data_IF_234848044179
#
_entry.id   IF_234848044179
#
_cell.length_a   1.000
_cell.length_b   1.000
_cell.length_c   1.000
_cell.angle_alpha   90.00
_cell.angle_beta   90.00
_cell.angle_gamma   90.00
#
_symmetry.space_group_name_H-M   'P 1'
#
loop_
_entity.id
_entity.type
_entity.pdbx_description
1 polymer ?
#
# COMPACT_ATOMS: atom_id res chain seq x y z
N UNK A 1 -20.50 12.38 -0.07
CA UNK A 1 -19.66 13.37 -0.47
C UNK A 1 -19.07 14.31 0.36
N UNK A 2 -17.66 14.32 0.40
CA UNK A 2 -16.83 15.26 1.64
C UNK A 2 -17.38 17.02 1.12
N UNK A 3 -17.92 17.65 2.13
CA UNK A 3 -18.33 18.90 2.05
C UNK A 3 -17.30 19.83 0.90
N UNK A 4 -15.95 19.33 1.06
CA UNK A 4 -15.33 20.17 0.34
C UNK A 4 -15.26 20.05 -1.05
N UNK A 5 -16.06 18.79 -1.27
CA UNK A 5 -16.19 18.38 -2.78
C UNK A 5 -17.14 19.56 -3.71
N UNK A 6 -18.63 19.70 -2.45
CA UNK A 6 -19.56 20.24 -2.91
C UNK A 6 -19.36 21.68 -3.41
N UNK A 7 -18.62 22.36 -2.08
CA UNK A 7 -17.76 24.16 -2.47
C UNK A 7 -17.22 24.26 -3.42
N UNK A 8 -16.05 23.23 -3.76
CA UNK A 8 -14.91 23.13 -4.94
C UNK A 8 -16.05 23.36 -6.22
N UNK A 9 -17.27 22.74 -6.52
CA UNK A 9 -18.05 22.51 -7.81
C UNK A 9 -19.02 23.59 -7.00
N UNK A 10 -19.74 24.18 -6.00
CA UNK A 10 -20.24 25.67 -6.34
C UNK A 10 -18.62 26.45 -6.92
N UNK A 11 -18.03 26.88 -6.47
CA UNK A 11 -17.06 27.56 -6.88
C UNK A 11 -16.84 27.64 -8.62
N UNK A 12 -16.66 26.50 -8.70
CA UNK A 12 -16.90 26.23 -10.63
C UNK A 12 -18.12 26.97 -11.15
N UNK A 13 -19.20 26.29 -10.41
CA UNK A 13 -20.45 27.08 -11.06
C UNK A 13 -20.51 28.76 -11.05
N UNK A 14 -19.98 28.90 -9.83
CA UNK A 14 -20.33 30.61 -9.74
C UNK A 14 -19.29 31.69 -10.23
N UNK A 15 -18.14 30.92 -10.59
CA UNK A 15 -17.42 32.25 -10.80
C UNK A 15 -16.57 31.36 -12.16
N UNK A 16 -17.32 30.48 -12.90
CA UNK A 16 -16.11 29.92 -13.63
C UNK A 16 -15.32 28.77 -13.37
N UNK A 17 -14.40 28.24 -14.59
CA UNK A 17 -13.49 26.86 -14.27
C UNK A 17 -11.99 27.81 -13.74
N UNK A 18 -11.75 29.30 -13.84
CA UNK A 18 -11.13 30.28 -13.80
C UNK A 18 -10.53 30.86 -12.37
N UNK A 19 -11.43 30.19 -11.88
CA UNK A 19 -11.21 30.19 -10.13
C UNK A 19 -10.60 29.31 -9.45
N UNK A 20 -11.00 28.11 -10.14
CA UNK A 20 -10.33 26.73 -9.76
C UNK A 20 -8.71 26.54 -9.67
N UNK A 21 -8.12 28.00 -10.53
CA UNK A 21 -6.61 28.15 -10.42
C UNK A 21 -6.45 28.70 -9.50
N UNK A 22 -7.41 29.62 -8.77
CA UNK A 22 -6.81 30.73 -7.41
C UNK A 22 -6.32 29.70 -6.35
N UNK A 23 -4.64 29.59 -6.40
CA UNK A 23 -4.67 28.12 -5.37
C UNK A 23 -4.64 28.97 -4.17
N UNK A 24 -4.88 30.78 -4.04
CA UNK A 24 -4.78 31.16 -2.77
C UNK A 24 -6.27 30.92 -2.02
N UNK A 25 -7.40 30.75 -3.02
CA UNK A 25 -8.63 30.42 -2.26
C UNK A 25 -8.77 29.36 -1.07
N UNK A 26 -9.12 29.71 -0.66
CA UNK A 26 -9.27 27.97 0.51
C UNK A 26 -9.61 27.24 -0.09
N UNK A 27 -11.19 26.83 -0.61
CA UNK A 27 -11.73 25.86 -1.07
C UNK A 27 -10.57 25.41 -1.98
N UNK A 28 -10.55 25.95 -2.65
CA UNK A 28 -8.93 25.37 -3.85
C UNK A 28 -8.05 24.66 -3.41
N UNK A 29 -7.51 25.58 -2.44
CA UNK A 29 -5.81 25.05 -1.38
C UNK A 29 -6.51 23.35 -0.94
N UNK A 30 -7.66 23.54 -0.03
CA UNK A 30 -8.17 22.14 0.61
C UNK A 30 -8.21 21.07 -0.49
N UNK A 31 -9.11 21.59 -2.05
CA UNK A 31 -9.60 20.80 -2.82
C UNK A 31 -8.65 19.75 -2.99
N UNK A 32 -7.45 20.50 -3.40
CA UNK A 32 -5.96 20.33 -4.05
C UNK A 32 -5.33 19.04 -2.77
N UNK A 33 -5.34 19.59 -2.04
CA UNK A 33 -4.55 18.68 -0.98
C UNK A 33 -5.45 17.27 -0.98
N UNK A 34 -6.66 17.40 -0.76
CA UNK A 34 -7.26 16.01 -1.01
C UNK A 34 -6.66 15.44 -1.80
N UNK A 35 -7.51 16.43 -2.76
CA UNK A 35 -6.51 15.29 -4.61
C UNK A 35 -5.52 15.00 -4.80
N UNK A 36 -4.41 15.52 -4.15
CA UNK A 36 -2.95 15.33 -4.10
C UNK A 36 -2.76 13.90 -2.95
N UNK A 37 -3.77 13.63 -1.70
CA UNK A 37 -3.54 12.82 -1.34
C UNK A 37 -4.23 11.54 -1.85
N UNK A 38 -5.63 11.56 -2.77
CA UNK A 38 -6.01 10.42 -3.16
C UNK A 38 -5.19 9.86 -4.82
N UNK A 39 -4.11 10.84 -5.28
CA UNK A 39 -3.24 10.41 -6.65
C UNK A 39 -2.44 9.70 -5.30
N UNK A 40 -1.54 10.29 -4.53
CA UNK A 40 -0.81 9.45 -3.74
C UNK A 40 -0.99 7.82 -3.42
N UNK A 41 -2.16 7.69 -2.89
CA UNK A 41 -2.72 6.66 -2.78
C UNK A 41 -3.22 5.52 -3.82
N UNK A 42 -3.04 6.37 -5.27
CA UNK A 42 -3.10 5.58 -6.44
C UNK A 42 -1.64 4.83 -6.57
N UNK A 43 -0.64 6.13 -6.37
CA UNK A 43 0.73 6.07 -7.07
C UNK A 43 0.80 4.46 -6.23
N UNK A 44 0.85 4.52 -4.52
CA UNK A 44 1.12 3.75 -3.63
C UNK A 44 0.59 2.40 -4.39
N UNK A 45 -1.11 2.03 -4.60
CA UNK A 45 -1.63 1.29 -5.29
C UNK A 45 -0.89 0.86 -6.49
N UNK A 46 -0.39 1.44 -7.34
CA UNK A 46 0.12 1.21 -8.62
C UNK A 46 1.89 -0.18 -8.50
N UNK A 47 2.59 0.55 -7.08
CA UNK A 47 3.93 0.05 -6.95
C UNK A 47 3.80 -0.83 -5.77
N UNK A 48 2.73 -0.74 -5.25
CA UNK A 48 2.54 -2.31 -4.16
C UNK A 48 2.09 -3.16 -4.04
N UNK A 49 0.96 -3.04 -5.30
CA UNK A 49 -0.35 -4.40 -5.25
C UNK A 49 1.06 -5.42 -5.43
N UNK A 50 0.84 -6.71 -5.11
CA UNK A 50 1.25 -7.61 -4.67
C UNK A 50 0.52 -8.85 -5.20
N UNK A 51 0.51 -9.77 -6.33
CA UNK A 51 -0.45 -10.77 -6.76
C UNK A 51 0.16 -11.67 -6.50
N UNK A 52 -0.33 -12.82 -5.77
CA UNK A 52 -0.52 -14.34 -5.79
C UNK A 52 -1.08 -15.21 -6.70
N UNK A 53 -0.51 -16.19 -7.10
CA UNK A 53 -1.29 -17.16 -8.41
C UNK A 53 -2.10 -18.17 -7.30
N UNK A 54 -3.41 -18.27 -7.84
CA UNK A 54 -4.38 -19.49 -7.09
C UNK A 54 -3.95 -20.40 -7.96
N UNK A 55 -4.93 -21.27 -7.27
CA UNK A 55 -5.01 -23.01 -7.64
C UNK A 55 -5.72 -22.89 -8.91
N UNK A 56 -6.41 -21.71 -9.57
CA UNK A 56 -7.18 -22.37 -10.56
C UNK A 56 -6.66 -21.45 -11.92
N UNK A 57 -5.12 -21.03 -11.56
CA UNK A 57 -4.35 -20.20 -12.52
C UNK A 57 -4.53 -18.67 -12.13
N UNK A 58 -5.93 -18.28 -11.43
CA UNK A 58 -6.16 -16.56 -11.66
C UNK A 58 -5.19 -16.25 -10.46
N UNK A 59 -5.24 -14.53 -10.62
CA UNK A 59 -3.68 -13.80 -9.99
C UNK A 59 -5.09 -12.82 -8.72
N UNK A 60 -4.68 -12.89 -7.05
CA UNK A 60 -5.16 -12.00 -6.55
C UNK A 60 -4.67 -11.17 -5.77
N UNK A 61 -4.70 -9.95 -4.99
CA UNK A 61 -3.76 -9.27 -4.31
C UNK A 61 -5.12 -9.03 -3.53
N UNK A 62 -3.91 -8.64 -2.33
CA UNK A 62 -5.32 -7.95 -1.16
C UNK A 62 -4.62 -6.99 -1.00
N UNK A 63 -5.11 -5.50 -0.69
CA UNK A 63 -4.42 -4.49 -0.42
C UNK A 63 -5.29 -3.50 0.20
N UNK A 64 -4.61 -2.74 1.35
CA UNK A 64 -5.87 -1.93 1.87
C UNK A 64 -5.02 -0.59 1.80
N UNK A 65 -5.63 0.26 0.94
CA UNK A 65 -5.57 1.64 0.49
C UNK A 65 -6.12 2.90 1.46
N UNK A 66 -5.82 3.99 2.35
CA UNK A 66 -6.79 4.75 3.15
C UNK A 66 -7.81 5.51 2.59
N UNK A 67 -7.84 5.46 0.76
CA UNK A 67 -9.01 6.07 0.16
C UNK A 67 -9.04 4.92 -0.53
N UNK A 68 -10.59 5.12 -1.37
CA UNK A 68 -11.07 4.27 -2.86
C UNK A 68 -10.40 4.35 -3.49
N UNK A 69 -9.31 3.62 -4.15
CA UNK A 69 -8.20 3.97 -5.26
C UNK A 69 -8.58 2.97 -6.13
N UNK A 70 -8.87 1.71 -5.66
CA UNK A 70 -8.54 0.26 -6.55
C UNK A 70 -9.13 0.40 -7.80
N UNK A 71 -10.39 1.47 -8.02
CA UNK A 71 -11.24 1.38 -8.93
C UNK A 71 -10.02 2.14 -10.34
N UNK A 72 -9.76 2.81 -9.37
CA UNK A 72 -9.02 4.33 -10.34
C UNK A 72 -7.46 3.60 -10.79
N UNK A 73 -6.88 2.82 -10.42
CA UNK A 73 -5.97 1.89 -10.90
C UNK A 73 -6.11 1.00 -11.45
N UNK A 74 -7.20 0.02 -11.66
CA UNK A 74 -7.29 -1.46 -12.21
C UNK A 74 -7.28 -1.57 -13.89
N UNK A 75 -7.32 0.20 -13.98
CA UNK A 75 -7.18 0.04 -15.99
C UNK A 75 -5.35 -0.18 -15.76
N UNK A 76 -4.37 0.22 -15.06
CA UNK A 76 -3.33 0.17 -15.04
C UNK A 76 -3.09 -1.52 -15.15
N UNK A 77 -2.94 -2.17 -14.07
CA UNK A 77 -3.61 -3.41 -14.07
C UNK A 77 -3.79 -4.41 -15.29
N UNK A 78 -5.11 -3.94 -16.23
CA UNK A 78 -5.24 -4.72 -17.37
C UNK A 78 -4.47 -4.21 -17.92
N UNK A 79 -3.76 -3.35 -18.56
CA UNK A 79 -2.77 -3.01 -19.07
C UNK A 79 -1.12 -4.16 -19.24
N UNK A 80 -1.26 -4.08 -17.84
CA UNK A 80 0.25 -4.68 -17.25
C UNK A 80 0.14 -6.11 -17.30
N UNK A 81 -1.31 -6.34 -17.32
CA UNK A 81 -1.57 -8.58 -17.04
C UNK A 81 -2.94 -8.72 -17.63
N UNK A 82 -2.78 -8.18 -19.34
CA UNK A 82 -3.59 -8.52 -20.25
C UNK A 82 -3.90 -9.79 -20.48
N UNK A 83 -3.66 -10.39 -20.31
CA UNK A 83 -3.53 -12.54 -21.01
C UNK A 83 -3.87 -12.63 -19.39
N UNK A 84 -4.07 -12.36 -18.06
CA UNK A 84 -4.00 -12.93 -16.86
C UNK A 84 -5.49 -12.56 -16.64
N UNK A 85 -6.50 -13.64 -15.62
CA UNK A 85 -7.28 -13.23 -14.52
C UNK A 85 -6.81 -12.70 -13.62
N UNK A 86 -6.98 -11.63 -13.08
CA UNK A 86 -7.01 -11.03 -11.64
C UNK A 86 -7.84 -10.58 -10.36
N UNK A 87 -8.04 -10.88 -9.73
CA UNK A 87 -8.67 -9.72 -8.46
C UNK A 87 -7.83 -8.83 -7.81
N UNK A 88 -8.22 -7.95 -7.44
CA UNK A 88 -7.84 -6.52 -5.91
C UNK A 88 -8.87 -6.56 -4.86
N UNK A 89 -8.41 -7.47 -3.94
CA UNK A 89 -9.12 -7.18 -2.78
C UNK A 89 -8.98 -5.67 -2.09
N UNK A 90 -9.94 -4.88 -1.54
CA UNK A 90 -9.66 -4.05 -0.43
C UNK A 90 -10.62 -4.10 0.37
N UNK A 91 -10.21 -4.40 1.50
CA UNK A 91 -10.98 -5.11 2.88
C UNK A 91 -11.46 -3.58 3.41
N UNK A 92 -10.96 -2.43 3.23
CA UNK A 92 -10.97 -1.59 3.63
C UNK A 92 -12.17 -0.89 3.41
N UNK A 93 -12.45 -0.79 2.01
CA UNK A 93 -14.11 -0.08 1.07
C UNK A 93 -14.77 -0.96 0.68
N UNK A 94 -14.59 -2.64 0.94
CA UNK A 94 -15.24 -3.66 1.08
C UNK A 94 -15.75 -3.91 -0.49
N UNK A 95 -14.32 -3.72 -1.54
CA UNK A 95 -14.36 -3.75 -2.90
C UNK A 95 -13.72 -4.24 -3.58
N UNK A 96 -14.11 -5.11 -4.65
CA UNK A 96 -13.67 -5.97 -5.45
C UNK A 96 -13.29 -5.46 -6.59
N UNK A 97 -12.24 -5.43 -7.38
CA UNK A 97 -11.87 -5.17 -8.94
C UNK A 97 -11.46 -6.16 -9.47
N UNK A 98 -12.17 -6.68 -10.30
CA UNK A 98 -11.51 -8.12 -11.49
C UNK A 98 -11.76 -7.54 -12.75
N UNK A 99 -10.67 -8.72 -13.39
CA UNK A 99 -10.48 -9.16 -14.59
C UNK A 99 -9.96 -10.33 -15.34
N UNK A 100 -10.55 -10.29 -16.72
CA UNK A 100 -10.27 -11.46 -16.91
C UNK A 100 -9.87 -11.06 -18.79
N UNK A 101 -9.40 -12.04 -19.90
CA UNK A 101 -8.98 -11.07 -20.77
C UNK A 101 -10.09 -11.83 -21.95
N UNK A 102 -11.18 -12.03 -21.37
CA UNK A 102 -12.71 -11.83 -22.33
C UNK A 102 -13.29 -11.09 -22.14
N UNK A 103 -12.75 -10.10 -21.19
CA UNK A 103 -13.82 -9.15 -20.52
C UNK A 103 -13.27 -7.36 -21.63
N UNK A 104 -13.81 -6.92 -21.88
CA UNK A 104 -13.48 -5.45 -22.54
C UNK A 104 -12.62 -4.39 -21.64
N UNK A 105 -13.26 -4.39 -20.31
CA UNK A 105 -12.77 -4.14 -19.51
C UNK A 105 -13.03 -4.35 -17.99
N UNK A 106 -12.36 -3.84 -17.38
CA UNK A 106 -12.30 -4.55 -15.82
C UNK A 106 -13.47 -4.30 -15.04
N UNK A 107 -14.14 -5.26 -14.49
CA UNK A 107 -15.21 -4.77 -13.45
C UNK A 107 -14.96 -4.63 -12.08
N UNK A 108 -15.95 -4.00 -11.32
CA UNK A 108 -16.07 -3.98 -9.68
C UNK A 108 -16.97 -4.34 -9.33
N UNK A 109 -16.89 -4.73 -7.75
CA UNK A 109 -18.25 -5.02 -7.03
C UNK A 109 -18.14 -4.74 -5.81
N UNK A 110 -18.95 -4.36 -4.77
CA UNK A 110 -18.99 -4.08 -3.44
C UNK A 110 -19.40 -5.21 -2.51
N UNK A 111 -19.14 -5.67 -1.77
CA UNK A 111 -19.37 -7.07 -0.81
C UNK A 111 -19.30 -6.53 0.43
N UNK A 112 -20.22 -7.64 0.74
CA UNK A 112 -20.87 -7.53 2.44
C UNK A 112 -19.64 -8.39 3.07
N UNK A 113 -19.43 -7.85 4.61
CA UNK A 113 -18.57 -8.59 5.31
C UNK A 113 -18.98 -9.98 5.25
N UNK A 114 -19.77 -10.84 5.15
CA UNK A 114 -19.42 -11.82 5.02
C UNK A 114 -18.78 -12.83 4.02
N UNK A 115 -19.52 -12.34 2.31
CA UNK A 115 -19.07 -12.72 1.32
C UNK A 115 -17.50 -12.20 1.33
N UNK A 116 -16.66 -11.37 2.05
CA UNK A 116 -15.41 -10.36 1.96
C UNK A 116 -14.81 -11.16 2.97
N UNK A 117 -15.64 -12.16 3.95
CA UNK A 117 -14.70 -12.63 4.95
C UNK A 117 -14.61 -14.34 3.95
N UNK A 118 -15.54 -14.53 3.20
CA UNK A 118 -15.44 -15.88 2.80
C UNK A 118 -14.49 -15.51 1.78
N UNK A 119 -14.12 -14.66 0.84
CA UNK A 119 -13.21 -14.58 -0.21
C UNK A 119 -11.51 -14.17 0.74
N UNK A 120 -11.90 -13.69 1.68
CA UNK A 120 -10.41 -13.54 2.47
C UNK A 120 -9.85 -14.85 3.08
N UNK A 121 -11.15 -16.06 3.24
CA UNK A 121 -10.77 -17.51 3.72
C UNK A 121 -10.59 -18.29 2.83
N UNK A 122 -10.44 -17.84 1.72
CA UNK A 122 -10.38 -18.94 -0.17
C UNK A 122 -8.90 -18.35 0.07
N UNK A 123 -7.86 -18.83 0.62
CA UNK A 123 -6.07 -18.77 0.29
C UNK A 123 -5.79 -20.41 -0.80
N UNK A 124 -6.52 -20.55 -1.63
CA UNK A 124 -5.87 -21.83 -1.91
C UNK A 124 -4.99 -21.22 -3.03
N UNK A 125 -3.79 -21.44 -2.68
CA UNK A 125 -2.61 -20.98 -3.42
C UNK A 125 -2.05 -22.10 -4.32
N UNK A 126 -1.62 -21.55 -5.60
CA UNK A 126 -0.80 -22.36 -6.48
C UNK A 126 0.54 -23.15 -5.62
N UNK A 127 0.67 -24.47 -6.04
CA UNK A 127 1.54 -25.28 -5.28
C UNK A 127 3.18 -24.69 -5.42
N UNK A 128 3.08 -23.79 -6.46
CA UNK A 128 4.59 -23.39 -6.80
C UNK A 128 4.88 -21.71 -5.99
N UNK A 129 3.58 -21.22 -5.59
CA UNK A 129 3.49 -19.67 -5.58
C UNK A 129 4.15 -19.97 -4.12
N UNK A 130 4.25 -21.01 -3.38
CA UNK A 130 5.41 -20.88 -2.17
C UNK A 130 6.69 -20.40 -2.39
N UNK A 131 6.94 -21.13 -3.28
CA UNK A 131 8.52 -21.14 -3.74
C UNK A 131 8.63 -19.96 -4.49
N UNK A 132 7.79 -19.25 -5.17
CA UNK A 132 8.08 -18.33 -5.74
C UNK A 132 8.35 -17.34 -5.16
N UNK A 133 7.38 -16.95 -4.12
CA UNK A 133 7.21 -15.89 -3.23
C UNK A 133 8.60 -15.90 -2.12
N UNK A 134 9.27 -17.23 -1.87
CA UNK A 134 10.29 -17.53 -1.58
C UNK A 134 11.59 -17.04 -2.31
N UNK A 135 11.56 -16.81 -3.76
CA UNK A 135 12.99 -16.87 -4.51
C UNK A 135 12.48 -15.16 -4.63
N UNK A 136 11.69 -14.43 -4.36
CA UNK A 136 11.38 -13.07 -4.19
C UNK A 136 12.06 -12.71 -3.63
N UNK A 137 11.97 -12.93 -2.24
CA UNK A 137 12.49 -12.20 -1.18
C UNK A 137 13.88 -12.84 -1.25
N UNK A 138 14.63 -14.04 -1.67
CA UNK A 138 16.09 -14.34 -1.96
C UNK A 138 16.74 -13.46 -2.99
N UNK A 139 15.90 -12.86 -3.56
CA UNK A 139 16.52 -11.87 -4.64
C UNK A 139 16.65 -10.17 -3.86
N UNK A 140 15.05 -10.55 -3.34
CA UNK A 140 15.13 -8.99 -2.98
C UNK A 140 16.41 -8.44 -1.64
N UNK A 141 16.55 -9.49 -0.77
CA UNK A 141 17.46 -9.85 0.23
C UNK A 141 19.32 -9.69 -0.68
N UNK A 142 19.26 -10.71 -1.71
CA UNK A 142 20.47 -10.56 -2.78
C UNK A 142 20.76 -9.15 -3.58
N UNK A 143 20.21 -8.34 -3.57
CA UNK A 143 20.02 -6.89 -4.04
C UNK A 143 20.67 -5.99 -3.49
N UNK A 144 20.67 -6.22 -2.06
CA UNK A 144 21.72 -5.29 -1.06
C UNK A 144 23.74 -5.06 -1.48
N UNK A 145 23.65 -3.94 -2.12
CA UNK A 145 25.11 -3.71 -1.92
C UNK A 145 26.12 -4.56 -1.15
N UNK A 146 27.19 -5.58 -1.53
CA UNK A 146 28.03 -5.60 -0.42
C UNK A 146 28.46 -4.76 0.41
N UNK A 147 28.66 -5.04 2.00
CA UNK A 147 29.09 -4.13 2.80
C UNK A 147 27.66 -3.37 3.87
N UNK A 148 26.54 -3.47 2.84
CA UNK A 148 25.50 -2.83 3.55
C UNK A 148 24.25 -3.41 4.09
N UNK A 149 24.81 -3.60 5.81
CA UNK A 149 24.05 -4.77 6.50
C UNK A 149 22.71 -4.58 6.20
N UNK A 150 21.74 -5.54 6.70
CA UNK A 150 20.08 -5.20 6.78
C UNK A 150 19.82 -3.62 7.56
N UNK A 151 20.32 -3.15 8.46
CA UNK A 151 20.40 -1.82 9.22
C UNK A 151 20.43 -0.73 7.88
N UNK A 152 21.30 -1.03 7.33
CA UNK A 152 21.87 -0.43 6.09
C UNK A 152 21.60 -0.43 4.66
N UNK A 153 20.56 -0.87 4.30
CA UNK A 153 19.85 -1.64 2.94
C UNK A 153 18.96 -0.29 3.15
N UNK A 154 18.96 0.79 3.51
CA UNK A 154 17.71 1.57 3.02
C UNK A 154 16.52 1.07 3.84
N UNK A 155 16.27 0.45 4.94
CA UNK A 155 14.82 -0.12 5.13
C UNK A 155 14.31 0.95 6.02
N UNK A 156 15.06 2.10 6.41
CA UNK A 156 14.82 3.29 6.72
C UNK A 156 14.36 4.42 6.05
N UNK A 157 14.85 4.58 5.16
CA UNK A 157 14.66 4.96 3.60
C UNK A 157 13.37 4.35 2.76
N UNK A 158 13.15 2.96 2.62
CA UNK A 158 11.65 2.67 2.45
C UNK A 158 10.86 2.90 4.15
N UNK A 159 10.97 2.77 4.60
CA UNK A 159 9.47 2.81 5.69
C UNK A 159 9.22 4.49 5.58
N UNK A 160 9.99 5.57 5.23
CA UNK A 160 9.85 6.85 4.74
C UNK A 160 8.97 6.76 3.07
N UNK A 161 9.46 6.35 2.65
CA UNK A 161 7.98 5.70 1.60
C UNK A 161 6.92 5.15 1.37
N UNK A 162 7.52 4.19 2.09
CA UNK A 162 6.58 2.83 1.92
C UNK A 162 5.57 3.07 3.47
N UNK A 163 4.43 3.37 3.53
CA UNK A 163 3.51 3.29 4.49
C UNK A 163 3.20 1.68 4.98
N UNK A 164 3.74 2.03 6.46
CA UNK A 164 3.60 0.60 7.34
C UNK A 164 2.10 -0.60 7.18
N UNK A 165 1.26 0.62 6.77
CA UNK A 165 -0.02 -0.35 6.54
C UNK A 165 0.27 -1.54 5.51
N UNK A 166 1.30 -0.88 4.32
CA UNK A 166 1.30 -1.78 3.03
C UNK A 166 1.95 -2.29 3.42
N UNK A 167 2.66 -3.07 3.98
CA UNK A 167 3.74 -4.06 4.50
C UNK A 167 2.97 -5.23 5.15
N UNK A 168 2.27 -5.61 5.27
CA UNK A 168 1.37 -6.72 5.33
C UNK A 168 0.97 -7.36 4.36
N UNK A 169 1.01 -6.69 2.90
CA UNK A 169 0.39 -7.10 1.59
C UNK A 169 2.00 -8.23 1.21
N UNK A 170 2.79 -7.30 1.71
CA UNK A 170 4.75 -7.32 0.72
C UNK A 170 5.27 -8.63 1.67
N UNK A 171 5.18 -10.12 0.63
CA UNK A 171 6.19 -10.91 1.15
C UNK A 171 7.44 -10.92 1.87
N UNK A 172 8.02 -9.90 1.18
CA UNK A 172 9.17 -9.64 1.76
C UNK A 172 9.53 -8.52 2.81
N UNK A 173 8.65 -8.42 3.49
CA UNK A 173 8.23 -7.08 4.59
C UNK A 173 7.38 -7.80 5.49
N UNK A 174 6.50 -9.01 5.74
CA UNK A 174 6.19 -9.70 6.95
C UNK A 174 7.04 -10.06 7.80
N UNK A 175 6.58 -10.42 8.93
CA UNK A 175 7.45 -10.15 10.37
C UNK A 175 7.80 -11.47 10.31
N UNK A 176 7.50 -12.70 9.91
CA UNK A 176 7.29 -13.73 9.73
C UNK A 176 8.46 -14.18 8.96
N UNK A 177 8.66 -13.79 7.90
CA UNK A 177 9.84 -14.05 7.23
C UNK A 177 11.10 -13.18 7.51
N UNK A 178 11.02 -12.52 8.64
CA UNK A 178 12.35 -11.55 8.41
C UNK A 178 12.66 -12.63 10.05
N UNK A 179 11.77 -12.96 10.90
CA UNK A 179 11.94 -13.64 12.00
C UNK A 179 12.28 -15.12 12.04
N UNK A 180 11.94 -15.72 10.84
CA UNK A 180 12.37 -17.53 10.30
C UNK A 180 13.58 -17.27 9.39
N UNK A 181 13.29 -16.37 8.34
CA UNK A 181 14.93 -16.05 7.75
C UNK A 181 16.24 -16.32 8.47
N UNK A 182 15.93 -15.15 9.65
CA UNK A 182 16.91 -14.67 10.62
C UNK A 182 17.53 -16.05 11.07
N UNK A 183 15.85 -16.84 12.01
CA UNK A 183 16.75 -18.16 12.94
C UNK A 183 17.01 -19.25 11.47
N UNK A 184 16.58 -19.56 10.49
CA UNK A 184 17.47 -20.19 9.54
C UNK A 184 18.93 -19.73 9.08
N UNK A 185 19.11 -18.82 9.19
CA UNK A 185 20.19 -18.21 7.96
C UNK A 185 21.43 -18.30 9.65
N UNK A 186 21.37 -18.18 10.43
CA UNK A 186 22.53 -18.03 11.80
C UNK A 186 22.76 -16.48 11.60
N UNK A 187 21.94 -16.01 11.92
CA UNK A 187 22.45 -14.36 12.23
C UNK A 187 22.58 -13.96 13.34
N UNK A 188 23.76 -13.45 13.79
CA UNK A 188 24.03 -13.70 15.44
C UNK A 188 23.20 -12.25 15.99
N UNK A 189 23.28 -12.92 17.25
CA UNK A 189 21.79 -12.39 18.19
C UNK A 189 22.37 -11.05 18.38
N UNK A 190 23.09 -10.42 17.96
CA UNK A 190 23.99 -8.60 18.32
C UNK A 190 22.64 -7.55 17.32
N UNK A 191 22.36 -8.76 16.25
CA UNK A 191 21.73 -7.75 15.41
C UNK A 191 19.80 -8.14 15.65
N UNK A 192 19.42 -8.75 17.00
CA UNK A 192 18.17 -9.01 16.93
C UNK A 192 17.41 -7.80 18.38
N UNK A 193 18.76 -7.08 18.78
CA UNK A 193 18.10 -6.20 19.63
C UNK A 193 18.20 -4.72 19.08
N UNK A 194 18.28 -4.11 17.79
CA UNK A 194 18.69 -3.05 17.57
C UNK A 194 16.96 -2.50 17.10
N UNK A 195 16.51 -3.69 16.57
CA UNK A 195 14.86 -3.13 16.16
C UNK A 195 14.22 -2.04 17.23
N UNK A 196 14.20 -3.19 18.37
CA UNK A 196 13.67 -2.46 19.80
C UNK A 196 14.08 -1.18 20.04
N UNK A 197 15.49 -0.54 19.87
CA UNK A 197 16.07 0.50 20.36
C UNK A 197 15.60 1.84 19.41
N UNK A 198 15.54 1.89 18.08
CA UNK A 198 14.68 2.57 17.38
C UNK A 198 13.93 3.48 17.46
N UNK A 199 12.45 2.42 17.57
CA UNK A 199 11.26 3.04 17.66
C UNK A 199 11.17 3.67 19.05
N UNK A 200 11.92 3.34 20.13
CA UNK A 200 11.65 4.28 21.25
C UNK A 200 12.88 5.08 21.26
N UNK A 201 13.57 5.38 20.81
CA UNK A 201 14.15 6.64 20.12
C UNK A 201 13.71 7.57 19.45
N UNK A 202 12.61 7.09 18.43
CA UNK A 202 12.08 8.14 17.62
C UNK A 202 10.99 8.71 18.23
N UNK A 203 10.00 7.66 19.14
CA UNK A 203 8.98 8.09 20.19
C UNK A 203 9.63 9.16 21.43
N UNK A 204 10.72 8.85 22.00
CA UNK A 204 11.08 9.87 22.86
C UNK A 204 11.42 11.64 21.87
N UNK A 205 12.28 11.42 21.11
CA UNK A 205 12.05 12.21 20.32
C UNK A 205 10.75 13.22 19.70
N UNK A 206 9.80 12.26 19.11
CA UNK A 206 8.03 12.88 19.11
C UNK A 206 7.75 13.16 20.42
N UNK A 207 7.75 13.01 21.54
CA UNK A 207 7.67 13.26 22.64
C UNK A 207 8.05 14.45 23.33
N UNK A 208 9.29 14.71 23.46
CA UNK A 208 10.56 15.22 23.63
C UNK A 208 10.18 17.09 23.14
N UNK A 209 10.18 17.02 21.39
CA UNK A 209 9.26 17.59 20.70
C UNK A 209 8.18 18.36 20.82
N UNK A 210 7.20 17.41 21.10
CA UNK A 210 6.28 17.63 21.52
C UNK A 210 5.95 18.49 23.25
N UNK A 211 6.74 18.24 23.77
CA UNK A 211 6.90 18.95 25.26
C UNK A 211 7.08 20.39 24.98
N UNK A 212 8.53 20.82 24.35
CA UNK A 212 9.34 21.91 23.68
C UNK A 212 8.27 22.92 23.36
N UNK A 213 7.54 22.22 22.16
CA UNK A 213 5.94 23.49 22.12
C UNK A 213 4.98 23.19 22.29
N UNK A 214 4.40 22.55 24.20
CA UNK A 214 3.78 22.93 24.57
C UNK A 214 4.27 23.69 25.87
N UNK A 215 5.50 23.74 26.56
CA UNK A 215 6.41 24.82 27.39
C UNK A 215 6.54 26.28 26.92
N UNK A 216 6.36 26.56 25.84
CA UNK A 216 6.75 28.10 25.04
C UNK A 216 5.75 28.66 25.01
N UNK A 217 4.35 28.52 25.38
CA UNK A 217 2.63 29.58 25.38
C UNK A 217 3.14 30.37 27.08
#
# INVERSE_FOLDING_TARGET
>A
MPEIVHRYVRLAFSYGVGALEDIADPTVAEFNALARQVETEREHTRQFVRFSRMSDGSFMSVFQPNANVVPLTCNYFVKRMSTERFFIVDPAHHIVSFYAPEMKTFGTIQLDDASLEELLSRTDLATDEKYVQAMWRRFYEGVGLEGRGPAERGYDLRAHWMPKRVWQGLPELTASTNAEAARSQGVPARYQGRENRKDVHHIEQKQTFRKELTSGL
#
